data_IF_656981265943
#
_entry.id   IF_656981265943
#
_cell.length_a   1.000
_cell.length_b   1.000
_cell.length_c   1.000
_cell.angle_alpha   90.00
_cell.angle_beta   90.00
_cell.angle_gamma   90.00
#
_symmetry.space_group_name_H-M   'P 1'
#
loop_
_entity.id
_entity.type
_entity.pdbx_description
1 polymer ?
#
# COMPACT_ATOMS: atom_id res chain seq x y z
N UNK A 1 22.10 2.45 3.69
CA UNK A 1 21.19 0.86 3.58
C UNK A 1 19.90 1.63 3.14
N UNK A 2 19.99 0.74 1.29
CA UNK A 2 18.90 1.01 0.78
C UNK A 2 17.57 0.79 1.08
N UNK A 3 16.52 1.71 1.10
CA UNK A 3 15.35 1.32 1.49
C UNK A 3 14.49 0.53 0.44
N UNK A 4 14.67 1.05 -0.54
CA UNK A 4 13.79 0.69 -1.93
C UNK A 4 14.90 0.44 -2.76
N UNK A 5 15.37 -0.66 -3.77
CA UNK A 5 16.08 -0.63 -5.44
C UNK A 5 15.07 -1.12 -6.10
N UNK A 6 15.34 -0.38 -7.81
CA UNK A 6 15.14 -0.91 -8.44
C UNK A 6 15.78 -1.01 -9.57
N UNK A 7 15.94 -2.45 -9.99
CA UNK A 7 17.34 -1.83 -11.40
C UNK A 7 16.30 -2.62 -12.95
N UNK A 8 16.11 -2.19 -13.57
CA UNK A 8 15.24 -2.03 -15.01
C UNK A 8 13.91 -2.47 -14.27
N UNK A 9 13.21 -2.25 -13.48
CA UNK A 9 11.90 -2.57 -13.18
C UNK A 9 10.85 -2.18 -14.28
N UNK A 10 10.24 -3.07 -15.00
CA UNK A 10 9.50 -2.35 -15.77
C UNK A 10 7.76 -3.09 -14.99
N UNK A 11 6.53 -2.06 -15.40
CA UNK A 11 5.35 -2.63 -14.58
C UNK A 11 4.30 -1.74 -15.09
N UNK A 12 3.32 -3.23 -15.95
CA UNK A 12 2.31 -2.60 -16.27
C UNK A 12 0.88 -2.93 -14.94
N UNK A 13 -0.03 -1.51 -15.45
CA UNK A 13 -1.05 -1.90 -14.43
C UNK A 13 -2.43 -2.70 -15.08
N UNK A 14 -2.83 -3.51 -14.09
CA UNK A 14 -4.20 -4.26 -14.68
C UNK A 14 -4.94 -3.53 -15.41
N UNK A 15 -5.55 -1.93 -15.60
CA UNK A 15 -6.06 -1.41 -16.10
C UNK A 15 -5.76 -0.49 -17.59
N UNK A 16 -4.69 -1.25 -17.69
CA UNK A 16 -3.53 -0.64 -18.77
C UNK A 16 -4.35 -1.04 -20.12
N UNK A 17 -4.50 -1.15 -21.45
CA UNK A 17 -4.59 -1.58 -22.48
C UNK A 17 -3.24 -3.05 -22.62
N UNK A 18 -3.95 -4.19 -22.51
CA UNK A 18 -2.69 -5.00 -23.03
C UNK A 18 -1.46 -5.28 -23.86
N UNK A 19 -2.15 -4.47 -24.84
CA UNK A 19 -1.31 -4.21 -26.15
C UNK A 19 -0.70 -3.26 -26.19
N UNK A 20 -0.84 -2.14 -25.51
CA UNK A 20 0.54 -1.32 -24.94
C UNK A 20 1.59 -1.21 -24.24
N UNK A 21 2.66 -0.28 -24.59
CA UNK A 21 4.20 -0.37 -23.87
C UNK A 21 3.61 -0.24 -22.30
N UNK A 22 4.52 -0.89 -21.14
CA UNK A 22 3.58 -0.67 -20.13
C UNK A 22 3.98 1.08 -19.43
N UNK A 23 3.27 1.69 -18.79
CA UNK A 23 3.79 2.66 -18.30
C UNK A 23 5.20 3.28 -17.57
N UNK A 24 5.45 2.01 -17.02
CA UNK A 24 7.04 2.46 -16.64
C UNK A 24 7.83 1.04 -16.82
N UNK A 25 8.97 1.65 -17.47
CA UNK A 25 9.43 1.26 -18.48
C UNK A 25 11.40 0.51 -18.14
N UNK A 26 12.22 0.07 -17.47
CA UNK A 26 13.54 0.09 -17.25
C UNK A 26 13.74 0.90 -16.36
N UNK A 27 13.21 1.24 -15.26
CA UNK A 27 12.61 1.88 -14.27
C UNK A 27 14.08 1.48 -13.48
N UNK A 28 15.03 2.54 -13.13
CA UNK A 28 16.61 2.47 -12.08
C UNK A 28 16.66 3.34 -11.38
N UNK A 29 16.16 2.90 -9.94
CA UNK A 29 16.21 4.01 -8.77
C UNK A 29 16.52 3.08 -7.28
N UNK A 30 17.30 3.83 -6.50
CA UNK A 30 17.52 3.51 -5.44
C UNK A 30 17.10 4.97 -4.41
N UNK A 31 16.25 4.56 -3.05
CA UNK A 31 16.01 5.39 -1.78
C UNK A 31 16.10 4.81 -0.91
N UNK A 32 17.22 5.27 0.00
CA UNK A 32 17.96 5.29 1.27
C UNK A 32 16.63 5.69 2.48
N UNK A 33 16.55 4.50 3.68
CA UNK A 33 16.17 4.90 4.75
C UNK A 33 15.68 6.65 5.05
N UNK A 34 14.99 7.23 5.05
CA UNK A 34 14.44 8.24 5.89
C UNK A 34 14.52 9.28 4.58
N UNK A 35 15.01 8.86 3.11
CA UNK A 35 14.63 9.92 2.32
C UNK A 35 13.19 10.02 1.80
N UNK A 36 13.17 11.42 1.64
CA UNK A 36 11.70 12.18 0.85
C UNK A 36 12.09 12.15 -0.54
N UNK A 37 11.07 11.87 -0.98
CA UNK A 37 10.83 11.99 -2.42
C UNK A 37 9.61 12.12 -3.12
N UNK A 38 9.76 12.99 -3.85
CA UNK A 38 8.16 14.01 -4.64
C UNK A 38 8.48 12.89 -5.96
N UNK A 39 7.47 12.93 -6.89
CA UNK A 39 7.14 11.69 -7.93
C UNK A 39 6.36 13.12 -8.62
N UNK A 40 6.76 13.58 -9.57
CA UNK A 40 6.34 14.55 -10.61
C UNK A 40 6.06 14.16 -11.77
N UNK A 41 4.90 14.56 -12.70
CA UNK A 41 4.77 14.02 -13.99
C UNK A 41 3.16 14.84 -14.45
N UNK A 42 3.13 14.31 -15.75
CA UNK A 42 1.91 14.19 -16.65
C UNK A 42 0.83 13.60 -15.79
N UNK A 43 -0.40 13.99 -15.77
CA UNK A 43 -1.59 12.81 -15.92
C UNK A 43 -1.33 11.39 -16.71
N UNK A 44 -1.08 10.43 -16.28
CA UNK A 44 -0.79 9.11 -16.72
C UNK A 44 0.79 8.50 -16.98
N UNK A 45 1.42 9.81 -16.49
CA UNK A 45 2.72 9.22 -16.23
C UNK A 45 3.04 7.71 -15.50
N UNK A 46 2.01 7.28 -14.77
CA UNK A 46 2.99 5.79 -14.60
C UNK A 46 2.53 6.28 -12.27
N UNK A 47 2.43 7.09 -11.90
CA UNK A 47 3.05 7.89 -10.53
C UNK A 47 2.10 7.17 -9.95
N UNK A 48 0.78 6.95 -10.14
CA UNK A 48 0.01 5.37 -9.25
C UNK A 48 0.57 4.29 -9.50
N UNK A 49 0.69 3.51 -10.59
CA UNK A 49 1.45 2.45 -10.85
C UNK A 49 3.06 2.39 -10.03
N UNK A 50 3.76 3.08 -10.15
CA UNK A 50 4.69 3.25 -9.27
C UNK A 50 4.62 3.08 -7.96
N UNK A 51 3.70 4.04 -7.21
CA UNK A 51 3.29 4.03 -5.52
C UNK A 51 2.69 2.54 -5.24
N UNK A 52 2.23 1.73 -6.47
CA UNK A 52 1.18 0.42 -6.31
C UNK A 52 2.84 -0.41 -6.10
N UNK A 53 3.52 -0.29 -7.40
CA UNK A 53 4.50 -0.90 -7.18
C UNK A 53 5.36 -1.11 -6.15
N UNK A 54 5.63 0.22 -5.35
CA UNK A 54 6.35 0.47 -4.12
C UNK A 54 5.58 -0.53 -2.66
N UNK A 55 4.11 -0.49 -2.37
CA UNK A 55 3.55 -0.65 -1.85
C UNK A 55 3.14 -2.71 -1.95
N UNK A 56 3.99 -3.04 -2.81
CA UNK A 56 3.79 -4.41 -3.27
C UNK A 56 2.17 -4.73 -3.75
N UNK A 57 1.50 -3.61 -4.02
CA UNK A 57 0.34 -4.17 -4.60
C UNK A 57 0.38 -4.61 -6.06
N UNK A 58 1.12 -4.19 -6.76
CA UNK A 58 1.69 -4.91 -8.36
C UNK A 58 2.94 -5.59 -8.36
N UNK A 59 2.97 -6.91 -8.82
CA UNK A 59 4.31 -7.35 -9.17
C UNK A 59 4.73 -6.78 -10.58
N UNK A 60 6.17 -6.71 -10.41
CA UNK A 60 7.27 -6.06 -12.03
C UNK A 60 6.85 -7.21 -12.71
N UNK A 61 7.10 -6.82 -14.29
CA UNK A 61 6.43 -7.56 -15.50
C UNK A 61 8.45 -8.13 -15.65
N UNK A 62 9.16 -7.29 -15.26
CA UNK A 62 10.65 -7.52 -15.46
C UNK A 62 11.55 -6.68 -14.61
N UNK A 63 12.91 -7.19 -14.06
CA UNK A 63 13.81 -6.05 -13.52
C UNK A 63 14.13 -6.48 -12.26
N UNK A 64 14.57 -6.30 -11.48
CA UNK A 64 14.51 -6.74 -9.84
C UNK A 64 14.12 -5.53 -8.90
N UNK A 65 13.29 -5.36 -8.32
CA UNK A 65 12.45 -4.72 -6.87
C UNK A 65 13.04 -5.29 -6.14
N UNK A 66 13.76 -4.70 -4.96
CA UNK A 66 14.07 -4.95 -3.24
C UNK A 66 13.57 -3.88 -2.34
N UNK A 67 12.94 -4.74 -1.34
CA UNK A 67 12.40 -3.38 -0.31
C UNK A 67 12.78 -4.11 1.35
N UNK A 68 13.04 -2.85 1.26
CA UNK A 68 14.34 -3.15 2.81
C UNK A 68 15.29 -4.73 2.67
N UNK A 69 15.83 -4.58 1.69
CA UNK A 69 16.84 -5.75 1.21
C UNK A 69 16.64 -6.84 0.73
N UNK A 70 14.86 -6.99 0.99
CA UNK A 70 14.60 -8.48 -0.38
C UNK A 70 13.75 -8.05 -1.09
N UNK A 71 13.86 -9.19 -2.10
CA UNK A 71 12.85 -9.31 -3.04
C UNK A 71 11.36 -10.34 -2.75
N UNK A 72 10.28 -8.98 -2.61
CA UNK A 72 8.83 -9.47 -1.95
C UNK A 72 8.13 -10.60 -2.53
N UNK A 73 8.57 -10.88 -3.92
CA UNK A 73 8.08 -11.89 -5.00
C UNK A 73 8.76 -13.24 -4.85
N UNK A 74 9.49 -13.12 -4.15
CA UNK A 74 10.53 -14.46 -3.66
C UNK A 74 9.77 -14.69 -2.35
N UNK A 75 9.64 -14.01 -1.23
CA UNK A 75 9.02 -14.72 -0.28
C UNK A 75 8.01 -15.19 -0.18
N UNK A 76 7.78 -16.01 1.03
CA UNK A 76 6.67 -16.94 1.28
C UNK A 76 5.46 -15.70 1.47
N UNK A 77 4.17 -16.16 0.94
CA UNK A 77 3.08 -15.22 1.31
C UNK A 77 3.04 -14.66 2.87
N UNK A 78 3.27 -15.06 3.92
CA UNK A 78 3.34 -14.37 5.49
C UNK A 78 4.48 -14.00 5.34
N UNK A 79 5.79 -13.84 5.11
CA UNK A 79 6.90 -13.15 5.13
C UNK A 79 6.30 -11.85 4.31
N UNK A 80 5.61 -11.84 3.34
CA UNK A 80 5.49 -11.13 2.03
C UNK A 80 4.17 -9.87 2.82
N UNK A 81 3.50 -10.78 3.45
CA UNK A 81 2.29 -10.20 4.20
C UNK A 81 3.04 -8.85 5.50
N UNK A 82 4.14 -9.68 6.25
CA UNK A 82 4.85 -9.34 7.30
C UNK A 82 5.51 -8.12 6.63
N UNK A 83 6.41 -8.25 5.50
CA UNK A 83 6.71 -7.00 4.81
C UNK A 83 5.99 -5.61 4.37
N UNK A 84 4.63 -6.03 3.87
CA UNK A 84 3.46 -5.40 3.86
C UNK A 84 3.09 -4.16 4.80
N UNK A 85 3.18 -5.04 5.89
CA UNK A 85 2.76 -4.56 6.98
C UNK A 85 3.42 -3.57 7.70
N UNK A 86 4.70 -3.37 7.23
CA UNK A 86 5.72 -2.31 6.95
C UNK A 86 5.42 -0.52 6.36
N UNK A 87 4.52 -0.88 5.35
CA UNK A 87 4.46 -0.02 4.49
C UNK A 87 2.75 0.54 4.81
N UNK A 88 3.03 1.59 4.12
CA UNK A 88 1.44 2.42 4.31
C UNK A 88 1.04 2.92 2.92
N UNK A 89 0.24 2.43 2.28
CA UNK A 89 -0.14 3.53 1.08
C UNK A 89 -1.70 4.18 1.35
N UNK A 90 -1.06 5.32 1.18
CA UNK A 90 -2.42 6.96 1.17
C UNK A 90 -3.01 6.73 -0.35
N UNK A 91 -4.26 5.98 -0.30
CA UNK A 91 -4.95 6.15 -2.10
C UNK A 91 -5.41 7.14 -1.68
N UNK A 92 -5.61 8.10 -3.02
CA UNK A 92 -6.40 9.26 -3.64
C UNK A 92 -7.74 9.41 -3.13
N UNK A 93 -8.34 7.72 -3.63
CA UNK A 93 -9.65 7.23 -3.24
C UNK A 93 -9.46 6.06 -2.41
N UNK A 94 -10.46 6.31 -1.12
CA UNK A 94 -10.46 5.18 -0.17
C UNK A 94 -10.83 4.20 -0.86
N UNK A 95 -10.64 3.06 -0.76
CA UNK A 95 -10.98 1.63 -1.14
C UNK A 95 -12.43 1.29 -0.09
N UNK A 96 -12.61 2.11 0.49
CA UNK A 96 -13.65 1.59 1.12
C UNK A 96 -15.31 1.74 0.69
N UNK A 97 -15.98 0.53 1.13
CA UNK A 97 -17.26 0.51 0.59
C UNK A 97 -17.87 2.01 0.66
N UNK A 98 -19.23 2.35 -0.16
CA UNK A 98 -19.96 3.50 0.27
C UNK A 98 -21.04 3.52 1.50
N UNK A 99 -21.56 4.47 2.34
CA UNK A 99 -21.98 4.47 3.86
C UNK A 99 -20.99 3.11 4.71
N UNK A 100 -19.71 3.23 4.89
CA UNK A 100 -19.46 2.31 5.89
C UNK A 100 -19.40 3.11 6.96
N UNK A 101 -19.32 2.77 8.66
CA UNK A 101 -19.52 3.60 9.94
C UNK A 101 -17.98 3.81 9.58
N UNK A 102 -17.85 5.67 10.01
CA UNK A 102 -16.22 5.48 10.15
C UNK A 102 -15.56 4.46 11.29
N UNK A 103 -16.22 4.69 12.69
CA UNK A 103 -15.39 3.73 13.24
C UNK A 103 -14.87 2.28 12.55
N UNK A 104 -15.97 1.74 12.41
CA UNK A 104 -15.70 0.23 10.80
C UNK A 104 -14.06 0.64 9.98
N UNK A 105 -14.47 1.62 9.24
CA UNK A 105 -13.27 2.19 8.65
C UNK A 105 -11.84 2.43 9.08
N UNK A 106 -11.85 3.14 10.32
CA UNK A 106 -10.73 3.44 10.72
C UNK A 106 -9.80 2.24 11.25
N UNK A 107 -10.89 0.93 12.18
CA UNK A 107 -10.47 0.14 12.85
C UNK A 107 -10.10 -1.15 11.27
N UNK A 108 -10.57 -1.16 10.08
CA UNK A 108 -10.16 -1.62 8.91
C UNK A 108 -8.48 -1.87 9.00
N UNK A 109 -8.28 -0.60 9.34
CA UNK A 109 -6.76 -0.38 9.39
C UNK A 109 -5.73 -1.52 10.38
N UNK A 110 -6.35 -2.45 11.22
CA UNK A 110 -6.28 -3.21 12.32
C UNK A 110 -6.05 -4.70 11.63
N UNK A 111 -6.70 -4.62 10.52
CA UNK A 111 -7.36 -6.13 10.15
C UNK A 111 -5.95 -6.86 9.93
N UNK A 112 -4.56 -6.30 9.00
CA UNK A 112 -2.92 -6.92 8.86
C UNK A 112 -2.81 -7.79 10.24
N UNK A 113 -3.42 -7.11 11.65
CA UNK A 113 -2.95 -7.67 12.73
C UNK A 113 -3.72 -8.95 13.39
N UNK A 114 -4.84 -8.83 12.91
CA UNK A 114 -6.33 -9.09 12.95
C UNK A 114 -6.55 -11.07 12.62
N UNK A 115 -6.61 -11.65 13.95
CA UNK A 115 -7.74 -13.28 13.10
C UNK A 115 -8.28 -12.72 12.76
N UNK A 116 -8.97 -14.04 11.26
CA UNK A 116 -10.45 -14.02 10.82
C UNK A 116 -11.15 -13.82 11.64
N UNK A 117 -11.57 -14.37 12.88
CA UNK A 117 -12.65 -14.40 13.64
C UNK A 117 -12.70 -12.90 14.68
N UNK A 118 -11.36 -12.22 15.23
CA UNK A 118 -11.67 -11.00 15.18
C UNK A 118 -12.41 -9.92 14.50
N UNK A 119 -11.77 -9.94 13.34
CA UNK A 119 -12.37 -9.62 12.34
C UNK A 119 -13.56 -9.43 12.15
N UNK A 120 -14.33 -10.84 11.83
CA UNK A 120 -16.10 -11.03 11.81
C UNK A 120 -16.30 -10.38 13.25
N UNK A 121 -15.88 -10.95 14.37
CA UNK A 121 -16.53 -10.00 15.47
C UNK A 121 -16.26 -8.44 15.66
N UNK A 122 -15.24 -7.71 15.11
CA UNK A 122 -15.38 -6.23 15.24
C UNK A 122 -16.33 -5.69 14.26
N UNK A 123 -16.68 -6.51 13.10
CA UNK A 123 -18.16 -5.58 12.33
C UNK A 123 -19.43 -5.75 13.01
N UNK A 124 -19.69 -6.76 13.89
CA UNK A 124 -20.73 -6.62 14.68
C UNK A 124 -20.44 -5.90 15.88
N UNK A 125 -19.51 -5.77 16.93
CA UNK A 125 -18.99 -5.10 17.90
C UNK A 125 -17.92 -4.90 17.91
N UNK A 126 -17.59 -3.45 17.38
CA UNK A 126 -16.00 -2.89 17.35
C UNK A 126 -15.51 -3.44 18.67
N UNK A 127 -14.19 -3.82 18.99
CA UNK A 127 -13.49 -4.28 20.06
C UNK A 127 -13.14 -2.85 20.73
N UNK A 128 -12.14 -2.12 20.12
CA UNK A 128 -11.22 -1.48 19.88
C UNK A 128 -12.22 0.47 19.32
N UNK A 129 -13.16 0.52 19.70
CA UNK A 129 -13.68 1.86 19.49
C UNK A 129 -13.31 3.37 19.96
N UNK A 130 -12.21 2.74 21.61
CA UNK A 130 -11.52 3.80 21.98
C UNK A 130 -10.32 3.96 20.83
N UNK A 131 -9.87 2.89 20.34
CA UNK A 131 -8.83 3.36 19.35
C UNK A 131 -8.91 4.24 18.20
N UNK A 132 -10.14 4.20 17.56
CA UNK A 132 -10.90 4.50 16.53
C UNK A 132 -11.03 5.98 16.45
N UNK A 133 -11.35 6.24 18.18
CA UNK A 133 -11.76 7.72 18.40
C UNK A 133 -10.63 8.48 18.93
N UNK A 134 -9.45 7.65 19.72
CA UNK A 134 -8.37 8.45 19.59
C UNK A 134 -7.21 8.71 18.31
N UNK A 135 -7.48 7.52 17.27
CA UNK A 135 -6.89 7.89 16.39
C UNK A 135 -7.64 9.30 15.30
N UNK A 136 -9.33 9.16 15.59
CA UNK A 136 -9.81 10.75 14.64
C UNK A 136 -9.53 11.67 15.79
N UNK A 137 -9.77 11.56 16.83
CA UNK A 137 -8.97 12.74 17.74
C UNK A 137 -7.99 13.59 17.33
N UNK A 138 -6.63 12.96 16.81
CA UNK A 138 -5.44 13.17 16.22
C UNK A 138 -5.80 13.97 14.93
N UNK A 139 -6.71 14.05 14.33
CA UNK A 139 -6.96 15.02 13.01
C UNK A 139 -8.33 15.92 13.81
N UNK A 140 -8.80 15.85 14.24
CA UNK A 140 -9.95 17.13 14.73
C UNK A 140 -11.32 16.08 14.10
N UNK A 141 -11.34 14.76 14.08
CA UNK A 141 -12.73 14.28 13.44
C UNK A 141 -13.50 13.48 14.26
N UNK A 142 -13.17 13.77 15.70
CA UNK A 142 -14.15 13.02 16.87
C UNK A 142 -15.22 13.22 16.56
N UNK A 143 -15.41 14.13 16.24
CA UNK A 143 -17.85 14.95 16.24
C UNK A 143 -18.05 14.40 15.03
N UNK A 144 -17.27 14.01 13.91
CA UNK A 144 -18.06 13.50 12.77
C UNK A 144 -18.76 12.03 12.24
#
# INVERSE_FOLDING_TARGET
MAAIELNAVSVRHPATAANGPPPLRELNLSIAAGEQVAVIGASGAGKTTFLHLLACALRPDAGDFKLFGSDPWVLSETARHALRARLFLAPQVPPLPPRQRVVTAVLAGCLPQWSLWQAIVSLIRPRDADAAYHALARFDLQDK
#
